data_IF_545009134949
#
_entry.id   IF_545009134949
#
_cell.length_a   1.000
_cell.length_b   1.000
_cell.length_c   1.000
_cell.angle_alpha   90.00
_cell.angle_beta   90.00
_cell.angle_gamma   90.00
#
_symmetry.space_group_name_H-M   'P 1'
#
loop_
_entity.id
_entity.type
_entity.pdbx_description
1 polymer ?
#
# COMPACT_ATOMS: atom_id res chain seq x y z
N UNK A 1 63.02 -10.17 -9.11
CA UNK A 1 63.54 -9.29 -9.88
C UNK A 1 63.03 -9.37 -11.15
N UNK A 2 62.95 -8.39 -12.16
CA UNK A 2 62.22 -8.13 -13.34
C UNK A 2 62.39 -8.79 -14.32
N UNK A 3 61.71 -9.24 -15.66
CA UNK A 3 62.40 -9.22 -16.88
C UNK A 3 61.00 -9.53 -17.80
N UNK A 4 60.59 -8.73 -18.63
CA UNK A 4 60.79 -7.94 -19.28
C UNK A 4 59.93 -7.64 -20.25
N UNK A 5 59.33 -6.45 -21.44
CA UNK A 5 58.82 -5.93 -22.08
C UNK A 5 58.69 -6.74 -23.52
N UNK A 6 58.26 -6.57 -24.44
CA UNK A 6 57.92 -6.55 -25.90
C UNK A 6 56.59 -5.84 -26.10
N UNK A 7 56.03 -4.65 -26.81
CA UNK A 7 55.32 -4.28 -27.64
C UNK A 7 55.29 -4.44 -29.28
N UNK A 8 54.39 -4.60 -29.94
CA UNK A 8 54.54 -5.31 -31.62
C UNK A 8 52.87 -4.64 -31.71
N UNK A 9 52.66 -3.20 -32.45
CA UNK A 9 51.72 -2.56 -33.42
C UNK A 9 51.51 -3.50 -34.30
N UNK A 10 50.43 -3.77 -35.28
CA UNK A 10 50.36 -4.14 -36.61
C UNK A 10 48.64 -3.14 -36.99
N UNK A 11 48.81 -2.20 -37.59
CA UNK A 11 47.78 -1.76 -38.20
C UNK A 11 46.79 -2.46 -39.23
N UNK A 12 45.56 -2.06 -39.50
CA UNK A 12 45.00 -2.00 -40.93
C UNK A 12 43.96 -3.16 -41.40
N UNK A 13 42.83 -2.24 -41.56
CA UNK A 13 41.54 -2.66 -42.46
C UNK A 13 39.97 -1.79 -41.79
N UNK A 14 39.79 -1.27 -42.29
CA UNK A 14 39.05 -0.06 -43.52
C UNK A 14 37.57 -1.03 -43.63
N UNK A 15 36.26 -0.35 -43.57
CA UNK A 15 35.40 -0.15 -43.98
C UNK A 15 34.08 -1.55 -43.93
N UNK A 16 33.63 -1.37 -42.85
CA UNK A 16 32.19 -1.94 -42.85
C UNK A 16 31.55 -1.23 -42.38
N UNK A 17 30.12 -0.82 -43.03
CA UNK A 17 29.13 0.25 -43.28
C UNK A 17 28.24 -0.65 -41.96
N UNK A 18 28.11 0.52 -40.61
CA UNK A 18 26.86 0.14 -40.47
C UNK A 18 25.87 0.40 -41.47
N UNK A 19 24.91 -0.68 -41.29
CA UNK A 19 23.62 -0.98 -41.13
C UNK A 19 22.89 -2.58 -41.06
N UNK A 20 22.27 -2.75 -40.29
CA UNK A 20 21.34 -3.65 -39.88
C UNK A 20 20.77 -3.50 -39.05
N UNK A 21 20.30 -2.48 -38.93
CA UNK A 21 19.25 -2.37 -37.37
C UNK A 21 17.59 -1.93 -38.06
N UNK A 22 17.64 -2.69 -38.72
CA UNK A 22 15.71 -2.03 -39.29
C UNK A 22 15.10 -3.56 -39.68
N UNK A 23 15.52 -4.86 -39.22
CA UNK A 23 15.11 -5.89 -39.55
C UNK A 23 13.40 -6.46 -38.92
N UNK A 24 13.35 -6.00 -37.47
CA UNK A 24 12.72 -6.42 -36.42
C UNK A 24 11.26 -4.99 -36.86
N UNK A 25 11.43 -4.21 -37.68
CA UNK A 25 10.31 -3.08 -37.77
C UNK A 25 9.06 -3.57 -39.09
N UNK A 26 7.97 -4.21 -38.88
CA UNK A 26 7.14 -3.90 -39.94
C UNK A 26 7.21 -2.56 -40.46
N UNK A 27 7.46 -2.46 -42.15
CA UNK A 27 7.50 -2.04 -42.87
C UNK A 27 5.75 -1.60 -43.95
N UNK A 28 5.27 -2.59 -43.53
CA UNK A 28 4.12 -3.22 -44.26
C UNK A 28 2.91 -3.71 -43.73
N UNK A 29 1.35 -3.36 -43.63
CA UNK A 29 0.40 -3.96 -43.34
C UNK A 29 -0.75 -4.66 -44.06
N UNK A 30 -0.39 -6.26 -44.55
CA UNK A 30 -1.30 -6.35 -45.37
C UNK A 30 -3.10 -6.90 -44.52
N UNK A 31 -4.11 -6.65 -44.90
CA UNK A 31 -5.41 -7.19 -44.55
C UNK A 31 -6.40 -7.64 -45.49
N UNK A 32 -7.16 -8.07 -45.64
CA UNK A 32 -8.18 -8.85 -45.97
C UNK A 32 -9.38 -7.95 -45.94
N UNK A 33 -9.75 -7.23 -47.65
CA UNK A 33 -11.05 -6.31 -47.31
C UNK A 33 -12.18 -7.05 -47.70
N UNK A 34 -13.55 -6.81 -47.19
CA UNK A 34 -14.65 -7.49 -47.80
C UNK A 34 -14.90 -8.27 -48.92
N UNK A 35 -14.55 -8.18 -50.24
CA UNK A 35 -14.18 -9.18 -50.95
C UNK A 35 -13.13 -10.19 -50.85
N UNK A 36 -12.53 -10.80 -49.37
CA UNK A 36 -11.31 -11.27 -49.17
C UNK A 36 -10.12 -10.80 -50.29
N UNK A 37 -9.95 -9.47 -51.02
CA UNK A 37 -8.79 -9.01 -51.52
C UNK A 37 -7.66 -8.39 -50.63
N UNK A 38 -6.34 -8.97 -50.93
CA UNK A 38 -5.36 -8.56 -50.16
C UNK A 38 -4.88 -6.88 -50.83
N UNK A 39 -4.87 -5.90 -49.81
CA UNK A 39 -4.53 -4.74 -49.68
C UNK A 39 -3.41 -4.53 -48.92
N UNK A 40 -2.18 -3.94 -49.17
CA UNK A 40 -1.74 -3.68 -49.01
C UNK A 40 -0.93 -1.86 -48.64
N UNK A 41 -1.01 -1.48 -47.27
CA UNK A 41 -0.73 -0.53 -46.75
C UNK A 41 0.31 0.00 -45.91
N UNK A 42 0.93 1.27 -46.06
CA UNK A 42 2.40 1.35 -45.01
C UNK A 42 1.31 2.03 -43.77
N UNK A 43 0.42 2.22 -43.62
CA UNK A 43 -0.30 2.47 -42.09
C UNK A 43 -1.58 1.73 -41.74
N UNK A 44 -1.91 1.58 -40.67
CA UNK A 44 -2.38 0.59 -39.84
C UNK A 44 -3.94 1.85 -39.69
N UNK A 45 -5.14 1.28 -40.32
CA UNK A 45 -6.41 1.93 -40.35
C UNK A 45 -7.65 1.14 -39.33
N UNK A 46 -8.40 1.56 -38.75
CA UNK A 46 -8.92 0.81 -37.61
C UNK A 46 -9.91 -0.11 -38.82
N UNK A 47 -10.16 -0.34 -39.85
CA UNK A 47 -10.85 -1.43 -40.40
C UNK A 47 -9.59 -2.76 -40.77
N UNK A 48 -8.34 -2.33 -40.53
CA UNK A 48 -6.85 -3.79 -40.47
C UNK A 48 -7.27 -3.95 -38.80
N UNK A 49 -7.36 -3.40 -37.59
CA UNK A 49 -7.73 -3.81 -36.60
C UNK A 49 -9.07 -4.88 -36.00
N UNK A 50 -10.41 -4.36 -37.45
CA UNK A 50 -11.14 -4.73 -36.70
C UNK A 50 -11.60 -6.09 -37.88
N UNK A 51 -10.49 -6.66 -38.99
CA UNK A 51 -10.34 -7.59 -39.65
C UNK A 51 -9.32 -8.27 -39.28
N UNK A 52 -8.38 -7.68 -38.88
CA UNK A 52 -6.87 -8.23 -38.28
C UNK A 52 -6.04 -8.20 -40.05
N UNK A 53 -4.46 -8.03 -39.87
CA UNK A 53 -3.90 -7.55 -40.47
C UNK A 53 -2.41 -8.89 -40.60
N UNK A 54 -1.62 -9.01 -41.79
CA UNK A 54 -0.54 -9.27 -41.15
C UNK A 54 0.82 -8.11 -41.30
N UNK A 55 1.81 -7.52 -40.03
CA UNK A 55 2.78 -7.14 -40.40
C UNK A 55 3.95 -7.69 -41.10
N UNK A 56 4.43 -6.88 -42.55
CA UNK A 56 5.27 -7.21 -43.04
C UNK A 56 6.30 -7.07 -43.16
N UNK A 57 7.82 -7.00 -43.61
CA UNK A 57 9.24 -6.80 -43.53
C UNK A 57 9.26 -5.97 -44.84
N UNK A 58 10.78 -5.63 -45.05
CA UNK A 58 10.98 -4.53 -46.53
C UNK A 58 10.51 -5.92 -47.66
N UNK A 59 10.62 -7.08 -47.46
CA UNK A 59 10.63 -7.55 -48.59
C UNK A 59 9.28 -8.72 -48.85
N UNK A 60 8.42 -8.33 -48.34
CA UNK A 60 7.21 -8.36 -47.85
C UNK A 60 7.04 -9.95 -47.50
N UNK A 61 7.91 -10.16 -46.59
CA UNK A 61 7.29 -11.64 -45.87
C UNK A 61 7.04 -11.35 -44.45
N UNK A 62 6.00 -12.47 -43.89
CA UNK A 62 5.38 -11.91 -42.81
C UNK A 62 6.15 -12.08 -41.31
N UNK A 63 6.22 -10.74 -40.45
CA UNK A 63 6.99 -10.76 -38.90
C UNK A 63 5.56 -11.56 -38.22
N UNK A 64 4.31 -10.70 -38.47
CA UNK A 64 3.54 -11.22 -37.48
C UNK A 64 2.21 -11.09 -37.87
N UNK A 65 1.49 -12.04 -37.33
CA UNK A 65 0.12 -12.56 -37.12
C UNK A 65 -1.02 -11.48 -36.43
N UNK A 66 -1.80 -10.42 -36.58
CA UNK A 66 -2.65 -10.06 -36.05
C UNK A 66 -3.94 -10.38 -36.14
N UNK A 67 -5.05 -11.23 -35.29
CA UNK A 67 -6.02 -11.70 -35.50
C UNK A 67 -6.90 -10.43 -35.57
N UNK A 68 -8.31 -10.83 -35.86
CA UNK A 68 -9.18 -9.64 -35.82
C UNK A 68 -9.76 -9.34 -35.12
N UNK A 69 -9.65 -8.33 -34.08
CA UNK A 69 -10.37 -7.71 -32.70
C UNK A 69 -11.54 -7.15 -32.89
N UNK A 70 -12.79 -8.10 -32.15
CA UNK A 70 -14.07 -7.02 -32.08
C UNK A 70 -13.49 -5.81 -31.48
N UNK A 71 -14.43 -4.87 -32.21
CA UNK A 71 -14.55 -3.77 -31.46
C UNK A 71 -15.13 -3.43 -30.42
N UNK A 72 -14.43 -2.98 -29.17
CA UNK A 72 -15.46 -3.16 -27.77
C UNK A 72 -16.44 -1.96 -27.68
N UNK A 73 -17.55 -2.88 -27.76
CA UNK A 73 -18.60 -1.50 -27.64
C UNK A 73 -18.42 -1.00 -26.65
N UNK A 74 -19.46 0.15 -27.11
CA UNK A 74 -19.46 1.58 -26.12
C UNK A 74 -19.15 1.07 -24.57
N UNK A 75 -20.20 0.14 -24.22
CA UNK A 75 -20.24 0.22 -22.49
C UNK A 75 -18.92 -1.09 -22.37
N UNK A 76 -18.29 -1.72 -23.17
CA UNK A 76 -16.96 -2.22 -22.79
C UNK A 76 -16.04 -1.36 -22.70
N UNK A 77 -15.71 -0.61 -23.91
CA UNK A 77 -14.75 0.77 -23.84
C UNK A 77 -14.93 1.63 -22.06
N UNK A 78 -16.29 2.02 -22.14
CA UNK A 78 -16.63 3.23 -20.76
C UNK A 78 -16.06 2.21 -19.90
N UNK A 79 -16.63 0.65 -19.49
CA UNK A 79 -15.96 -0.48 -18.31
C UNK A 79 -14.27 -0.40 -18.27
N UNK A 80 -13.66 -0.69 -19.34
CA UNK A 80 -12.11 -0.81 -19.66
C UNK A 80 -11.46 0.43 -18.91
N UNK A 81 -12.35 1.38 -19.73
CA UNK A 81 -11.51 2.88 -18.91
C UNK A 81 -11.91 2.97 -17.50
N UNK A 82 -13.16 2.86 -16.75
CA UNK A 82 -12.93 2.73 -15.29
C UNK A 82 -12.11 2.17 -14.63
N UNK A 83 -11.62 0.85 -15.48
CA UNK A 83 -11.30 -0.40 -14.57
C UNK A 83 -9.41 0.28 -14.56
N UNK A 84 -8.86 0.75 -15.99
CA UNK A 84 -7.73 1.34 -16.56
C UNK A 84 -7.62 2.36 -15.32
N UNK A 85 -8.48 3.67 -14.99
CA UNK A 85 -8.43 4.82 -14.11
C UNK A 85 -8.42 4.09 -12.84
N UNK A 86 -9.35 3.02 -12.59
CA UNK A 86 -8.85 2.59 -11.52
C UNK A 86 -7.93 2.14 -10.80
N UNK A 87 -7.51 1.42 -11.52
CA UNK A 87 -5.84 0.64 -11.45
C UNK A 87 -5.10 1.81 -11.58
N UNK A 88 -5.58 2.76 -11.94
CA UNK A 88 -4.09 3.88 -12.38
C UNK A 88 -4.14 4.62 -10.65
N UNK A 89 -5.31 4.82 -10.24
CA UNK A 89 -5.65 5.42 -8.98
C UNK A 89 -4.86 4.81 -7.66
N UNK A 90 -5.18 3.46 -7.55
CA UNK A 90 -4.52 2.30 -6.50
C UNK A 90 -3.21 2.14 -6.86
N UNK A 91 -2.32 2.51 -7.79
CA UNK A 91 -0.98 2.35 -8.17
C UNK A 91 -0.54 3.80 -7.40
N UNK A 92 -1.43 4.72 -7.86
CA UNK A 92 -0.91 6.36 -7.30
C UNK A 92 -0.93 6.08 -5.67
N UNK A 93 -2.05 5.96 -5.60
CA UNK A 93 -2.36 5.52 -3.84
C UNK A 93 -1.20 4.66 -3.08
N UNK A 94 -0.62 3.52 -3.66
CA UNK A 94 0.09 2.45 -3.31
C UNK A 94 1.44 3.28 -3.33
N UNK A 95 1.94 4.10 -4.36
CA UNK A 95 2.84 4.63 -3.71
C UNK A 95 2.74 6.12 -3.42
N UNK A 96 2.34 6.44 -2.72
CA UNK A 96 2.05 7.71 -2.00
C UNK A 96 1.80 7.07 -0.44
N UNK A 97 1.77 5.59 -0.32
CA UNK A 97 1.89 4.92 1.27
C UNK A 97 3.61 4.79 1.46
N UNK A 98 4.03 3.99 0.14
CA UNK A 98 5.30 3.64 0.50
C UNK A 98 6.20 4.98 0.37
N UNK A 99 6.20 5.88 -0.29
CA UNK A 99 6.48 7.68 0.10
C UNK A 99 6.49 8.38 1.89
N UNK A 100 5.42 7.73 2.18
CA UNK A 100 4.76 8.26 4.09
C UNK A 100 5.90 6.89 5.03
N UNK A 101 5.35 5.67 4.33
CA UNK A 101 5.61 4.42 5.18
C UNK A 101 6.95 3.73 4.60
N UNK A 102 8.21 3.55 4.61
CA UNK A 102 8.93 2.87 3.78
C UNK A 102 8.84 1.18 4.09
N UNK A 103 8.46 1.00 5.11
CA UNK A 103 7.91 -0.60 5.63
C UNK A 103 6.63 -0.07 6.47
N UNK A 104 6.46 -1.17 6.73
CA UNK A 104 4.75 -1.50 7.42
C UNK A 104 5.37 -1.08 8.84
N UNK A 105 6.53 -1.31 9.90
CA UNK A 105 6.69 -1.49 11.36
C UNK A 105 6.64 0.48 11.17
N UNK A 106 7.33 1.09 10.06
CA UNK A 106 6.70 2.69 10.09
C UNK A 106 5.72 3.19 10.84
N UNK A 107 4.67 2.76 9.79
CA UNK A 107 3.39 2.46 10.08
C UNK A 107 3.09 2.32 11.66
N UNK A 108 3.74 0.95 11.82
CA UNK A 108 3.16 0.72 13.27
C UNK A 108 4.08 1.44 14.25
N UNK A 109 4.98 1.92 13.97
CA UNK A 109 5.60 2.98 15.04
C UNK A 109 4.66 3.97 15.23
N UNK A 110 4.15 4.48 13.96
CA UNK A 110 3.54 5.94 14.38
C UNK A 110 2.23 5.91 14.59
N UNK A 111 1.49 4.62 14.48
CA UNK A 111 0.47 4.01 15.22
C UNK A 111 0.73 4.18 16.89
N UNK A 112 1.66 3.45 17.25
CA UNK A 112 1.98 2.85 18.45
C UNK A 112 2.48 4.68 19.27
N UNK A 113 3.14 5.48 18.88
CA UNK A 113 3.28 6.47 19.27
C UNK A 113 2.08 7.58 19.36
N UNK A 114 1.18 7.69 18.97
CA UNK A 114 -0.14 7.78 19.10
C UNK A 114 -1.21 7.21 19.79
N UNK A 115 -1.29 5.91 19.75
CA UNK A 115 -1.56 5.35 20.58
C UNK A 115 -1.20 5.65 22.25
N UNK A 116 0.17 5.92 22.53
CA UNK A 116 0.85 5.69 23.57
C UNK A 116 0.45 7.42 24.23
N UNK A 117 0.90 8.19 23.25
CA UNK A 117 0.31 9.63 23.66
C UNK A 117 -1.39 9.50 24.09
N UNK A 118 -1.83 9.21 23.42
CA UNK A 118 -3.50 8.73 24.20
C UNK A 118 -3.28 8.23 24.93
N UNK A 119 -2.85 7.11 25.73
CA UNK A 119 -2.66 6.54 27.15
C UNK A 119 -2.32 7.52 27.65
N UNK A 120 -1.35 7.92 28.24
CA UNK A 120 -0.74 9.07 28.73
C UNK A 120 -1.70 9.81 29.37
N UNK A 121 -2.58 10.05 28.44
CA UNK A 121 -3.89 11.18 29.02
C UNK A 121 -5.00 9.91 29.49
N UNK A 122 -5.09 8.63 28.62
CA UNK A 122 -6.24 8.18 30.01
C UNK A 122 -5.37 7.75 31.30
N UNK A 123 -4.29 7.74 30.97
CA UNK A 123 -3.59 7.39 32.72
C UNK A 123 -3.75 8.98 33.65
N UNK A 124 -3.21 10.14 33.31
CA UNK A 124 -3.58 10.89 34.20
C UNK A 124 -5.14 11.26 34.39
N UNK A 125 -5.97 11.35 33.72
CA UNK A 125 -7.52 11.44 33.88
C UNK A 125 -7.62 10.32 35.37
N UNK A 126 -7.34 9.27 34.53
CA UNK A 126 -7.64 7.79 35.70
C UNK A 126 -7.10 7.94 37.00
N UNK A 127 -6.12 8.74 36.89
CA UNK A 127 -5.41 9.38 38.32
C UNK A 127 -5.89 10.02 39.12
N UNK A 128 -6.50 11.11 38.55
CA UNK A 128 -6.92 12.25 38.88
C UNK A 128 -8.59 11.34 39.21
N UNK A 129 -9.11 10.98 38.53
CA UNK A 129 -10.41 10.01 39.21
C UNK A 129 -10.78 9.26 40.03
N UNK A 130 -9.62 8.83 40.47
CA UNK A 130 -9.44 7.89 41.89
C UNK A 130 -9.17 9.08 42.95
N UNK A 131 -8.13 10.43 42.63
CA UNK A 131 -8.23 10.95 43.57
C UNK A 131 -9.60 11.43 43.86
N UNK A 132 -9.75 12.12 43.32
CA UNK A 132 -11.83 12.72 43.62
C UNK A 132 -12.52 11.61 44.24
N UNK A 133 -12.54 10.54 43.69
CA UNK A 133 -12.87 9.57 44.63
C UNK A 133 -13.47 8.95 45.62
N UNK A 134 -11.73 9.22 45.65
CA UNK A 134 -11.22 8.93 47.57
C UNK A 134 -11.70 10.11 48.07
N UNK A 135 -11.44 11.38 47.70
CA UNK A 135 -12.26 13.08 48.16
C UNK A 135 -13.42 13.06 49.04
N UNK A 136 -14.39 12.64 47.46
CA UNK A 136 -15.95 12.33 47.50
C UNK A 136 -16.37 11.40 48.84
N UNK A 137 -15.66 10.23 49.00
CA UNK A 137 -15.87 9.37 50.00
C UNK A 137 -15.74 9.77 51.22
N UNK A 138 -14.50 10.31 51.25
CA UNK A 138 -13.96 11.08 52.82
C UNK A 138 -15.14 12.24 53.30
N UNK A 139 -15.92 13.14 52.21
CA UNK A 139 -17.12 14.23 52.40
C UNK A 139 -18.09 13.38 52.72
N UNK A 140 -18.52 12.55 52.03
CA UNK A 140 -19.71 11.04 52.04
C UNK A 140 -19.77 10.77 53.89
N UNK A 141 -18.24 10.54 54.22
CA UNK A 141 -18.65 9.70 55.44
C UNK A 141 -18.47 10.79 56.67
N UNK A 142 -18.07 12.25 55.81
CA UNK A 142 -18.40 13.42 57.05
C UNK A 142 -20.21 13.57 57.17
N UNK A 143 -20.40 13.94 56.23
CA UNK A 143 -21.88 14.03 56.15
C UNK A 143 -22.75 12.52 56.64
N UNK A 144 -22.76 11.73 56.62
CA UNK A 144 -23.17 10.46 56.91
C UNK A 144 -22.81 10.25 58.65
N UNK A 145 -21.60 11.20 59.02
CA UNK A 145 -21.40 10.81 60.74
C UNK A 145 -22.34 12.26 61.16
N UNK A 146 -22.61 13.01 60.75
CA UNK A 146 -23.46 14.23 61.11
C UNK A 146 -25.06 13.58 61.09
N UNK A 147 -25.25 13.02 59.85
CA UNK A 147 -26.97 12.48 60.19
C UNK A 147 -26.66 11.33 61.27
N UNK A 148 -26.00 10.74 61.44
CA UNK A 148 -26.33 9.74 62.67
C UNK A 148 -26.11 10.68 64.20
N UNK A 149 -25.82 11.58 63.97
CA UNK A 149 -25.57 12.59 65.00
C UNK A 149 -26.80 13.07 65.38
N UNK A 150 -27.64 12.79 64.08
CA UNK A 150 -29.21 13.78 64.40
C UNK A 150 -29.14 15.10 64.06
N UNK A 151 -27.64 15.60 63.33
CA UNK A 151 -27.15 16.71 62.61
C UNK A 151 -27.71 16.91 61.34
N UNK A 152 -28.48 18.40 60.93
CA UNK A 152 -28.34 18.63 59.27
C UNK A 152 -26.73 18.43 58.98
N UNK A 153 -26.62 17.33 57.28
CA UNK A 153 -25.63 18.19 56.62
C UNK A 153 -25.22 19.85 56.28
N UNK A 154 -24.27 20.21 56.23
CA UNK A 154 -24.33 21.99 55.77
C UNK A 154 -24.19 21.54 54.56
N UNK A 155 -25.00 22.60 54.04
CA UNK A 155 -25.03 23.11 52.64
C UNK A 155 -23.68 23.17 51.67
N UNK A 156 -23.02 23.51 52.19
CA UNK A 156 -20.91 23.54 51.76
C UNK A 156 -20.93 22.03 51.64
N UNK A 157 -20.86 21.16 52.45
CA UNK A 157 -20.53 19.84 52.69
C UNK A 157 -21.44 19.07 51.31
N UNK A 158 -22.92 19.11 51.23
CA UNK A 158 -23.77 18.93 50.15
C UNK A 158 -23.28 19.04 48.71
N UNK A 159 -23.08 20.49 48.61
CA UNK A 159 -22.72 21.22 47.29
C UNK A 159 -21.46 20.63 46.80
N UNK A 160 -20.54 20.06 48.01
CA UNK A 160 -18.77 20.22 47.49
C UNK A 160 -19.53 18.76 47.39
N UNK A 161 -19.77 17.54 47.50
CA UNK A 161 -19.93 16.20 47.15
C UNK A 161 -21.04 15.74 46.04
N UNK A 162 -21.70 17.06 45.59
CA UNK A 162 -22.27 17.00 44.48
C UNK A 162 -21.53 17.73 43.37
N UNK A 163 -20.94 18.51 43.48
CA UNK A 163 -19.50 18.97 42.58
C UNK A 163 -18.36 18.06 42.21
N UNK A 164 -18.03 17.46 43.35
CA UNK A 164 -17.06 15.77 42.58
C UNK A 164 -17.80 14.80 42.00
N UNK A 165 -19.40 15.07 42.31
CA UNK A 165 -19.49 13.77 41.55
C UNK A 165 -19.89 14.07 40.24
N UNK A 166 -20.51 15.35 39.49
CA UNK A 166 -20.27 16.01 38.58
C UNK A 166 -18.57 16.09 37.81
N UNK A 167 -17.99 16.34 38.66
CA UNK A 167 -16.41 15.97 38.48
C UNK A 167 -16.03 14.63 37.75
N UNK A 168 -16.61 13.78 38.26
CA UNK A 168 -16.31 12.45 38.70
C UNK A 168 -16.57 11.39 37.12
N UNK A 169 -18.02 12.26 36.51
CA UNK A 169 -18.53 11.90 35.34
C UNK A 169 -17.92 12.61 34.33
N UNK A 170 -17.62 13.76 34.35
CA UNK A 170 -16.58 14.36 33.21
C UNK A 170 -15.48 13.46 32.96
N UNK A 171 -14.67 13.07 34.01
CA UNK A 171 -13.70 12.58 33.73
C UNK A 171 -13.75 10.94 33.25
N UNK A 172 -15.04 10.34 33.70
CA UNK A 172 -15.47 9.36 33.09
C UNK A 172 -15.55 9.29 31.98
N UNK A 173 -16.43 10.08 31.52
CA UNK A 173 -16.88 10.29 30.23
C UNK A 173 -15.35 10.38 29.10
N UNK A 174 -14.56 11.78 29.51
CA UNK A 174 -13.27 11.79 28.94
C UNK A 174 -12.76 10.54 28.95
N UNK A 175 -12.50 9.67 29.52
CA UNK A 175 -11.65 8.71 29.74
C UNK A 175 -12.23 7.88 28.65
N UNK A 176 -13.71 7.47 28.62
CA UNK A 176 -14.07 6.61 27.26
C UNK A 176 -13.96 7.04 26.15
N UNK A 177 -13.72 8.56 25.98
CA UNK A 177 -14.14 9.15 24.92
C UNK A 177 -12.64 8.93 24.12
N UNK A 178 -11.17 9.08 24.98
CA UNK A 178 -10.07 9.08 24.85
C UNK A 178 -10.04 7.37 24.50
N UNK A 179 -10.60 6.12 24.89
CA UNK A 179 -10.69 4.97 25.11
C UNK A 179 -11.05 4.71 23.47
N UNK A 180 -12.07 5.44 23.18
CA UNK A 180 -12.63 5.48 21.71
C UNK A 180 -11.52 5.84 19.91
N UNK A 181 -11.27 6.92 20.90
CA UNK A 181 -10.52 7.65 19.83
C UNK A 181 -8.93 6.92 19.65
N UNK A 182 -8.50 6.10 21.26
CA UNK A 182 -7.02 5.31 20.91
C UNK A 182 -7.66 3.99 19.83
N UNK A 183 -8.47 3.64 20.08
CA UNK A 183 -9.28 2.56 19.14
C UNK A 183 -9.28 2.66 17.12
N UNK A 184 -9.81 4.23 17.42
CA UNK A 184 -10.28 4.54 16.12
C UNK A 184 -8.97 4.81 14.96
N UNK A 185 -7.80 5.22 16.02
CA UNK A 185 -5.94 5.03 15.34
C UNK A 185 -6.09 3.64 15.44
N UNK A 186 -6.21 3.25 15.96
CA UNK A 186 -5.92 1.73 15.55
C UNK A 186 -5.93 0.75 14.45
N UNK A 187 -7.89 0.85 14.13
CA UNK A 187 -8.60 1.18 13.06
C UNK A 187 -7.90 1.56 11.76
N UNK A 188 -7.29 3.01 11.72
CA UNK A 188 -7.16 4.05 10.35
C UNK A 188 -6.14 2.88 10.20
N UNK A 189 -5.00 2.47 10.92
CA UNK A 189 -3.41 2.21 11.11
C UNK A 189 -3.65 0.53 10.42
N UNK A 190 -4.43 -0.38 10.51
CA UNK A 190 -4.96 -1.73 10.00
C UNK A 190 -4.70 -1.86 8.80
N UNK A 191 -5.65 -1.14 8.10
CA UNK A 191 -5.44 -1.38 6.30
C UNK A 191 -4.79 -0.66 5.60
N UNK A 192 -3.71 0.40 6.24
CA UNK A 192 -2.19 0.54 5.74
C UNK A 192 -1.72 -0.29 5.87
N UNK A 193 -1.29 -0.92 7.21
CA UNK A 193 -0.12 -1.74 7.93
C UNK A 193 -0.12 -3.02 6.55
N UNK A 194 -1.80 -3.42 6.69
CA UNK A 194 -2.01 -4.56 5.82
C UNK A 194 -1.20 -4.20 3.88
N UNK A 195 -1.85 -2.75 3.94
CA UNK A 195 -1.42 -3.01 2.43
C UNK A 195 0.26 -2.87 2.08
N UNK A 196 0.67 -1.56 3.14
CA UNK A 196 2.32 -2.07 3.32
C UNK A 196 2.70 -3.64 3.09
N UNK A 197 2.24 -4.25 4.30
CA UNK A 197 2.74 -5.70 4.11
C UNK A 197 2.36 -6.79 2.73
N UNK A 198 1.10 -6.28 2.06
CA UNK A 198 0.96 -6.84 0.38
C UNK A 198 2.09 -6.06 -0.67
N UNK A 199 2.04 -4.84 -0.58
CA UNK A 199 3.17 -4.42 -1.26
C UNK A 199 4.91 -4.59 -1.15
N UNK A 200 5.05 -5.19 0.57
CA UNK A 200 6.64 -4.48 0.67
C UNK A 200 6.97 -6.62 0.81
N UNK A 201 6.08 -7.69 0.77
CA UNK A 201 6.75 -8.90 0.88
C UNK A 201 7.10 -9.41 -0.56
N UNK A 202 8.13 -9.39 -0.63
CA UNK A 202 8.61 -10.09 -2.18
C UNK A 202 8.04 -11.31 -2.32
N UNK A 203 7.59 -11.42 -4.08
CA UNK A 203 6.84 -13.01 -4.55
C UNK A 203 7.36 -14.01 -3.86
N UNK A 204 6.84 -15.01 -3.38
CA UNK A 204 7.27 -16.33 -3.00
C UNK A 204 8.22 -17.06 -4.21
N UNK A 205 8.27 -16.62 -5.60
CA UNK A 205 9.05 -16.77 -6.43
C UNK A 205 10.38 -17.02 -5.84
N UNK A 206 10.91 -15.96 -5.40
CA UNK A 206 12.54 -15.78 -5.30
C UNK A 206 12.99 -16.34 -3.94
N UNK A 207 12.21 -17.60 -3.37
CA UNK A 207 13.20 -17.74 -1.95
C UNK A 207 14.57 -18.56 -2.60
N UNK A 208 15.33 -18.81 -2.13
CA UNK A 208 16.26 -19.63 -2.58
C UNK A 208 16.00 -21.03 -2.44
N UNK A 209 15.70 -22.19 -3.37
CA UNK A 209 15.15 -23.52 -2.75
C UNK A 209 15.77 -23.79 -1.85
N UNK A 210 15.58 -24.70 -0.92
CA UNK A 210 16.56 -25.47 -0.18
C UNK A 210 17.37 -26.16 -0.85
N UNK A 211 18.53 -26.37 -0.45
CA UNK A 211 19.63 -27.10 -1.20
C UNK A 211 19.19 -28.44 -0.29
N UNK A 212 19.04 -29.09 -1.60
CA UNK A 212 18.78 -30.53 -0.77
C UNK A 212 20.19 -30.89 -0.09
N UNK A 213 19.94 -31.43 1.54
CA UNK A 213 20.97 -31.86 2.42
C UNK A 213 21.45 -33.43 1.76
N UNK A 214 22.50 -33.21 1.33
CA UNK A 214 23.06 -34.75 0.71
C UNK A 214 23.45 -35.46 1.87
N UNK A 215 22.59 -36.25 2.30
CA UNK A 215 23.12 -37.20 3.38
C UNK A 215 24.04 -37.73 2.63
N UNK A 216 25.28 -38.24 3.46
CA UNK A 216 26.46 -38.84 3.13
C UNK A 216 26.55 -40.31 3.72
N UNK A 217 26.61 -41.20 2.69
CA UNK A 217 26.15 -42.77 2.26
C UNK A 217 26.80 -43.30 4.14
N UNK A 218 26.09 -44.42 4.34
CA UNK A 218 26.56 -45.02 5.80
C UNK A 218 27.61 -45.99 5.12
N UNK A 219 28.96 -45.29 5.40
CA UNK A 219 30.17 -46.43 5.82
C UNK A 219 29.91 -48.30 6.42
N UNK A 220 29.92 -48.98 5.84
CA UNK A 220 29.83 -50.26 5.99
C UNK A 220 30.84 -50.48 6.80
#
# INVERSE_FOLDING_TARGET
MHRLTVLILLLGSLAGQTMAEDADKARWYRFYNDKNQPTITDRITEEHIARGYDALDQSMQVLRHVPAQRALTAEENIAAKAQRAAASKRADDDKQLLRLYSKPADAEHTRDRQTDAIQLRIDFSSSSLNRLRETRAKEAQRAAALERTGKPVPKPLADSISNYDKQIQQLQTEIQTRKAEQEKVRQEFAPIIQRLNELTTPPASNMPRPTPTVTPPKSR
#
